data_IF_638063343490
#
_entry.id   IF_638063343490
#
_cell.length_a   1.000
_cell.length_b   1.000
_cell.length_c   1.000
_cell.angle_alpha   90.00
_cell.angle_beta   90.00
_cell.angle_gamma   90.00
#
_symmetry.space_group_name_H-M   'P 1'
#
loop_
_entity.id
_entity.type
_entity.pdbx_description
1 polymer ?
#
# COMPACT_ATOMS: atom_id res chain seq x y z
N UNK A 1 51.10 46.75 27.44
CA UNK A 1 50.23 45.07 27.47
C UNK A 1 49.22 45.55 27.61
N UNK A 2 47.98 45.79 26.43
CA UNK A 2 46.57 45.97 26.78
C UNK A 2 46.25 45.29 25.53
N UNK A 3 46.79 44.34 24.86
CA UNK A 3 45.73 43.63 23.35
C UNK A 3 45.39 42.07 23.46
N UNK A 4 46.06 41.96 24.76
CA UNK A 4 45.99 40.21 24.87
C UNK A 4 44.73 40.13 25.49
N UNK A 5 43.65 41.01 26.21
CA UNK A 5 42.33 40.87 26.81
C UNK A 5 41.43 40.62 25.79
N UNK A 6 41.51 41.60 25.07
CA UNK A 6 40.65 41.59 23.96
C UNK A 6 40.31 40.38 22.70
N UNK A 7 41.23 39.80 22.70
CA UNK A 7 41.91 38.46 21.88
C UNK A 7 40.80 37.54 22.74
N UNK A 8 41.08 37.32 23.55
CA UNK A 8 40.94 36.50 24.52
C UNK A 8 39.12 36.32 24.75
N UNK A 9 38.87 37.73 25.05
CA UNK A 9 37.09 37.64 24.97
C UNK A 9 36.46 37.59 23.70
N UNK A 10 37.36 37.59 22.48
CA UNK A 10 36.57 37.62 21.22
C UNK A 10 36.57 36.09 20.84
N UNK A 11 37.40 35.25 21.32
CA UNK A 11 37.47 34.03 21.09
C UNK A 11 36.32 33.20 21.73
N UNK A 12 36.11 33.64 23.25
CA UNK A 12 34.83 32.95 23.99
C UNK A 12 33.56 33.04 23.28
N UNK A 13 33.20 34.42 22.65
CA UNK A 13 32.03 34.21 22.12
C UNK A 13 31.67 33.00 20.89
N UNK A 14 32.56 32.60 20.76
CA UNK A 14 32.07 31.55 19.32
C UNK A 14 32.16 30.41 19.55
N UNK A 15 32.40 29.65 20.91
CA UNK A 15 32.04 28.54 21.15
C UNK A 15 30.54 28.16 21.69
N UNK A 16 29.92 28.19 20.42
CA UNK A 16 28.63 27.42 20.53
C UNK A 16 28.80 26.06 20.12
N UNK A 17 28.90 25.29 21.43
CA UNK A 17 29.40 23.81 21.31
C UNK A 17 27.86 23.56 20.61
N UNK A 18 28.21 23.14 19.44
CA UNK A 18 26.99 22.03 18.42
C UNK A 18 27.04 21.07 19.53
N UNK A 19 25.91 20.65 19.79
CA UNK A 19 25.74 19.58 20.11
C UNK A 19 25.26 18.40 19.45
N UNK A 20 26.36 17.16 19.54
CA UNK A 20 26.60 16.41 18.30
C UNK A 20 25.44 15.54 19.12
N UNK A 21 24.84 14.98 17.95
CA UNK A 21 23.42 14.16 18.31
C UNK A 21 24.10 12.61 18.87
N UNK A 22 23.93 12.20 20.09
CA UNK A 22 24.12 11.17 20.61
C UNK A 22 23.15 9.67 19.86
N UNK A 23 23.33 9.12 18.84
CA UNK A 23 23.12 8.38 18.43
C UNK A 23 23.09 6.82 19.25
N UNK A 24 23.96 6.70 20.09
CA UNK A 24 24.22 5.33 21.06
C UNK A 24 22.72 5.55 22.01
N UNK A 25 22.66 7.22 22.52
CA UNK A 25 21.44 7.24 23.80
C UNK A 25 20.26 7.21 22.93
N UNK A 26 19.77 7.25 21.60
CA UNK A 26 18.91 7.30 20.72
C UNK A 26 18.50 5.97 20.56
N UNK A 27 19.25 5.13 20.28
CA UNK A 27 19.40 3.86 20.08
C UNK A 27 18.64 3.00 21.48
N UNK A 28 19.55 3.42 22.53
CA UNK A 28 19.51 2.96 23.75
C UNK A 28 17.65 3.49 24.05
N UNK A 29 17.20 4.87 23.77
CA UNK A 29 16.20 5.03 24.02
C UNK A 29 15.03 4.44 23.17
N UNK A 30 15.21 3.90 22.11
CA UNK A 30 14.32 3.56 20.93
C UNK A 30 14.55 1.66 22.00
N UNK A 31 15.62 0.99 22.53
CA UNK A 31 15.91 -0.27 22.79
C UNK A 31 14.73 -0.36 24.15
N UNK A 32 14.83 1.05 24.74
CA UNK A 32 14.22 0.47 26.23
C UNK A 32 12.44 1.45 25.84
N UNK A 33 12.08 1.40 25.03
CA UNK A 33 10.51 1.77 24.68
C UNK A 33 10.19 3.66 24.96
N UNK A 34 11.05 4.44 25.42
CA UNK A 34 11.33 5.25 26.32
C UNK A 34 10.96 6.46 24.83
N UNK A 35 9.62 6.31 24.83
CA UNK A 35 9.28 7.08 23.55
C UNK A 35 9.06 8.36 23.43
N UNK A 36 8.83 9.04 25.00
CA UNK A 36 8.59 10.58 25.47
C UNK A 36 9.91 11.23 25.56
N UNK A 37 10.44 10.32 26.01
CA UNK A 37 12.43 10.85 26.64
C UNK A 37 12.55 10.99 25.28
N UNK A 38 12.50 9.95 23.95
CA UNK A 38 12.99 10.62 22.92
C UNK A 38 12.61 11.44 22.06
N UNK A 39 11.61 11.89 22.03
CA UNK A 39 10.52 13.07 22.04
C UNK A 39 11.43 14.33 22.58
N UNK A 40 11.46 14.36 23.45
CA UNK A 40 12.20 15.37 24.38
C UNK A 40 13.37 15.49 24.24
N UNK A 41 14.02 14.93 24.02
CA UNK A 41 15.81 14.61 23.37
C UNK A 41 16.36 15.18 21.92
N UNK A 42 15.03 14.59 21.28
CA UNK A 42 14.94 15.44 19.91
C UNK A 42 14.57 17.08 19.89
N UNK A 43 13.68 17.61 20.50
CA UNK A 43 12.70 18.58 20.44
C UNK A 43 14.04 19.39 21.29
N UNK A 44 14.46 19.13 22.26
CA UNK A 44 15.52 19.84 23.10
C UNK A 44 16.63 20.27 21.74
N UNK A 45 16.92 19.04 21.44
CA UNK A 45 18.04 19.92 20.32
C UNK A 45 17.51 20.59 19.11
N UNK A 46 16.59 20.55 19.12
CA UNK A 46 15.90 21.20 18.02
C UNK A 46 15.81 23.17 18.63
N UNK A 47 15.43 23.11 19.57
CA UNK A 47 15.53 24.59 20.69
C UNK A 47 16.60 25.41 20.46
N UNK A 48 17.71 24.26 21.21
CA UNK A 48 19.07 24.65 21.12
C UNK A 48 20.02 24.81 20.43
N UNK A 49 19.72 24.60 19.13
CA UNK A 49 20.97 24.36 18.12
C UNK A 49 19.95 24.74 16.67
N UNK A 50 18.72 24.55 16.78
CA UNK A 50 17.98 24.55 15.54
C UNK A 50 17.85 23.43 14.98
N UNK A 51 17.43 23.92 13.57
CA UNK A 51 16.51 22.64 12.98
C UNK A 51 18.43 22.32 11.77
N UNK A 52 18.48 21.53 11.99
CA UNK A 52 19.59 20.46 11.12
C UNK A 52 19.32 19.57 10.43
N UNK A 53 19.84 18.90 9.52
CA UNK A 53 19.83 17.80 8.27
C UNK A 53 19.72 16.95 9.16
N UNK A 54 21.35 16.07 10.18
CA UNK A 54 21.31 15.16 10.84
C UNK A 54 19.90 15.13 11.79
N UNK A 55 19.24 16.81 12.25
CA UNK A 55 18.42 16.38 13.31
C UNK A 55 17.09 15.64 12.92
N UNK A 56 16.89 16.05 11.31
CA UNK A 56 16.01 16.20 10.88
C UNK A 56 15.35 14.66 10.55
N UNK A 57 16.87 14.11 9.72
CA UNK A 57 17.31 12.34 9.91
C UNK A 57 16.71 11.93 10.81
N UNK A 58 16.73 12.13 12.21
CA UNK A 58 16.82 11.40 13.24
C UNK A 58 15.10 11.65 13.93
N UNK A 59 14.95 13.00 13.57
CA UNK A 59 13.36 12.94 13.66
C UNK A 59 12.30 12.39 12.38
N UNK A 60 13.04 11.91 11.47
CA UNK A 60 12.18 10.95 10.56
C UNK A 60 11.94 9.51 10.85
N UNK A 61 12.99 9.18 11.33
CA UNK A 61 12.99 7.72 12.13
C UNK A 61 11.85 7.23 12.97
N UNK A 62 12.29 8.77 13.65
CA UNK A 62 11.13 8.94 14.98
C UNK A 62 9.55 9.10 14.87
N UNK A 63 9.44 9.55 13.68
CA UNK A 63 7.83 9.96 13.17
C UNK A 63 7.47 8.37 12.03
N UNK A 64 8.80 7.59 11.56
CA UNK A 64 8.18 6.43 11.06
C UNK A 64 8.13 5.00 12.13
N UNK A 65 9.07 5.21 13.32
CA UNK A 65 8.90 4.64 14.58
C UNK A 65 7.40 4.53 15.03
N UNK A 66 7.09 5.68 15.40
CA UNK A 66 5.49 6.22 16.02
C UNK A 66 4.71 6.35 15.18
N UNK A 67 4.55 6.03 14.12
CA UNK A 67 3.57 6.01 12.62
C UNK A 67 2.92 7.49 12.35
N UNK A 68 3.52 8.47 12.64
CA UNK A 68 2.78 9.50 12.14
C UNK A 68 3.19 9.91 11.24
N UNK A 69 2.62 9.36 10.25
CA UNK A 69 2.76 9.91 8.78
C UNK A 69 2.74 11.13 7.98
N UNK A 70 2.20 12.15 8.96
CA UNK A 70 1.40 13.72 8.47
C UNK A 70 2.79 14.60 9.19
N UNK A 71 3.45 14.44 10.03
CA UNK A 71 4.72 14.92 10.60
C UNK A 71 6.11 14.46 9.58
N UNK A 72 5.86 13.08 9.37
CA UNK A 72 6.69 12.79 8.43
C UNK A 72 6.82 13.55 6.94
N UNK A 73 5.96 13.37 6.57
CA UNK A 73 5.50 13.92 4.82
C UNK A 73 5.59 15.32 4.88
N UNK A 74 5.30 16.07 6.09
CA UNK A 74 5.71 17.08 6.24
C UNK A 74 7.23 18.03 6.30
N UNK A 75 7.54 17.02 6.96
CA UNK A 75 9.78 17.48 7.30
C UNK A 75 10.13 16.89 6.35
N UNK A 76 10.06 15.34 5.72
CA UNK A 76 10.74 14.73 4.20
C UNK A 76 11.62 15.65 3.38
N UNK A 77 10.73 16.50 3.35
CA UNK A 77 11.61 17.46 1.78
C UNK A 77 12.73 18.50 2.64
N UNK A 78 13.13 18.57 3.67
CA UNK A 78 13.91 19.17 4.30
C UNK A 78 15.31 18.59 4.45
N UNK A 79 14.81 17.08 4.34
CA UNK A 79 15.88 16.20 4.81
C UNK A 79 16.68 15.90 3.22
N UNK A 80 17.86 16.05 3.08
CA UNK A 80 18.82 15.47 2.62
C UNK A 80 19.66 14.93 2.68
N UNK A 81 20.02 14.56 3.93
CA UNK A 81 20.63 12.87 4.13
C UNK A 81 19.20 11.89 4.12
N UNK A 82 18.42 12.13 4.12
CA UNK A 82 17.19 10.87 4.32
C UNK A 82 17.25 10.31 2.46
N UNK A 83 17.55 11.17 2.00
CA UNK A 83 18.09 10.69 0.30
C UNK A 83 18.90 10.69 0.36
N UNK A 84 20.20 10.03 0.88
CA UNK A 84 21.22 9.12 0.91
C UNK A 84 21.76 7.70 1.54
N UNK A 85 19.92 7.55 2.55
CA UNK A 85 20.22 6.37 2.85
C UNK A 85 18.70 5.51 2.27
N UNK A 86 19.17 4.34 1.46
CA UNK A 86 18.29 3.87 0.59
C UNK A 86 17.65 3.06 1.48
N UNK A 87 18.25 2.68 2.35
CA UNK A 87 17.18 1.64 3.68
C UNK A 87 16.32 2.54 4.47
N UNK A 88 16.62 3.79 4.83
CA UNK A 88 15.48 4.51 5.12
C UNK A 88 14.43 4.96 4.11
N UNK A 89 14.79 4.73 2.81
CA UNK A 89 13.82 4.73 1.72
C UNK A 89 12.90 4.12 1.89
N UNK A 90 13.66 3.29 1.16
CA UNK A 90 13.10 1.78 1.23
C UNK A 90 11.99 1.32 1.95
N UNK A 91 12.84 1.59 3.92
CA UNK A 91 11.55 1.37 4.95
C UNK A 91 10.36 1.81 4.77
N UNK A 92 10.47 3.89 4.69
CA UNK A 92 9.21 4.53 4.74
C UNK A 92 8.37 3.92 3.13
N UNK A 93 8.97 4.15 2.04
CA UNK A 93 8.27 3.56 0.77
C UNK A 93 7.57 2.74 1.10
N UNK A 94 8.18 1.47 1.96
CA UNK A 94 7.48 0.34 2.70
C UNK A 94 5.91 0.69 3.32
N UNK A 95 6.53 1.39 4.42
CA UNK A 95 5.89 1.32 5.64
C UNK A 95 4.60 2.69 4.74
N UNK A 96 4.68 3.45 4.33
CA UNK A 96 3.63 4.53 3.48
C UNK A 96 2.87 3.97 2.78
N UNK A 97 3.44 2.61 2.22
CA UNK A 97 2.61 2.37 0.88
C UNK A 97 1.37 1.22 1.68
N UNK A 98 1.89 0.55 3.13
CA UNK A 98 0.64 -0.22 3.92
C UNK A 98 -0.49 0.88 4.37
N UNK A 99 -0.08 2.43 4.64
CA UNK A 99 -1.06 3.00 4.73
C UNK A 99 -1.51 3.75 3.07
N UNK A 100 -0.98 4.27 2.41
CA UNK A 100 -1.81 4.47 1.20
C UNK A 100 -0.70 4.35 0.00
N UNK A 101 -1.29 4.31 -0.80
CA UNK A 101 -0.55 3.54 -2.27
C UNK A 101 -0.28 5.22 -2.45
N UNK A 102 -1.23 6.31 -2.28
CA UNK A 102 -0.76 7.80 -2.63
C UNK A 102 0.67 8.43 -2.35
N UNK A 103 0.48 7.99 -0.51
CA UNK A 103 1.74 8.42 0.24
C UNK A 103 2.93 7.86 -0.66
N UNK A 104 2.84 6.67 -0.89
CA UNK A 104 4.39 6.42 -1.44
C UNK A 104 4.78 6.74 -2.51
N UNK A 105 3.74 6.95 -3.61
CA UNK A 105 4.32 7.68 -4.74
C UNK A 105 4.44 8.96 -4.37
N UNK A 106 3.92 9.84 -3.58
CA UNK A 106 4.15 11.03 -3.18
C UNK A 106 5.76 11.21 -2.95
N UNK A 107 6.29 10.28 -1.93
CA UNK A 107 7.56 9.80 -1.76
C UNK A 107 8.54 9.55 -2.40
N UNK A 108 8.55 8.77 -3.56
CA UNK A 108 8.70 8.09 -4.88
C UNK A 108 8.78 9.97 -5.80
N UNK A 109 8.48 10.50 -6.15
CA UNK A 109 8.38 11.43 -6.70
C UNK A 109 9.24 12.85 -5.89
N UNK A 110 9.41 12.50 -4.62
CA UNK A 110 10.02 13.38 -3.77
C UNK A 110 11.70 13.19 -3.82
N UNK A 111 11.96 12.00 -4.02
CA UNK A 111 12.74 11.21 -4.47
C UNK A 111 13.00 11.05 -5.58
N UNK A 112 12.77 11.44 -6.69
CA UNK A 112 12.77 11.57 -8.02
C UNK A 112 13.75 13.21 -8.37
N UNK A 113 13.47 13.88 -7.50
CA UNK A 113 13.63 15.55 -7.44
C UNK A 113 14.67 16.01 -6.41
N UNK A 114 14.87 15.33 -5.60
CA UNK A 114 15.97 15.49 -4.74
C UNK A 114 16.49 14.97 -4.52
N UNK A 115 16.45 13.04 -4.74
CA UNK A 115 17.66 12.20 -4.44
C UNK A 115 18.15 11.57 -5.92
N UNK A 116 19.12 10.63 -5.52
CA UNK A 116 19.85 10.07 -6.67
C UNK A 116 19.16 9.15 -7.38
N UNK A 117 17.17 9.28 -7.05
CA UNK A 117 16.42 8.17 -7.13
C UNK A 117 16.76 6.54 -7.21
N UNK A 118 17.15 6.59 -5.63
CA UNK A 118 17.16 5.37 -5.00
C UNK A 118 16.23 4.02 -4.93
N UNK A 119 14.93 5.06 -4.64
CA UNK A 119 13.89 4.08 -4.22
C UNK A 119 13.67 3.76 -5.97
N UNK A 120 13.82 4.18 -7.69
CA UNK A 120 13.54 3.03 -8.64
C UNK A 120 14.08 1.89 -8.22
N UNK A 121 15.17 1.43 -7.20
CA UNK A 121 15.97 0.59 -7.61
C UNK A 121 15.04 -0.83 -6.24
N UNK A 122 14.51 -0.11 -5.63
CA UNK A 122 13.83 -0.99 -4.62
C UNK A 122 12.58 -2.31 -5.39
N UNK A 123 12.34 -2.71 -4.36
CA UNK A 123 11.64 -3.89 -4.76
C UNK A 123 10.08 -2.84 -4.58
N UNK A 124 9.66 -2.74 -3.98
CA UNK A 124 8.39 -2.46 -4.27
C UNK A 124 8.21 -1.48 -5.12
N UNK A 125 8.95 -0.65 -5.75
CA UNK A 125 9.00 0.36 -6.60
C UNK A 125 8.41 -0.37 -8.27
N UNK A 126 9.73 -1.32 -8.66
CA UNK A 126 9.95 -2.61 -9.59
C UNK A 126 8.50 -2.99 -9.46
N UNK A 127 8.09 -3.61 -8.57
CA UNK A 127 6.87 -4.77 -8.48
C UNK A 127 5.66 -3.81 -8.95
N UNK A 128 5.53 -2.44 -8.02
CA UNK A 128 4.87 -1.76 -8.34
C UNK A 128 4.55 -0.52 -10.07
N UNK A 129 5.41 -0.80 -10.74
CA UNK A 129 5.77 -0.29 -11.79
C UNK A 129 5.53 -1.45 -12.71
N UNK A 130 6.11 -2.93 -12.27
CA UNK A 130 5.85 -3.87 -12.91
C UNK A 130 3.91 -4.36 -13.23
N UNK A 131 3.17 -3.75 -12.62
CA UNK A 131 2.11 -3.90 -11.78
C UNK A 131 0.96 -3.03 -13.21
N UNK A 132 1.83 -1.66 -13.53
CA UNK A 132 1.48 -0.73 -14.74
C UNK A 132 1.67 -1.24 -15.87
N UNK A 133 3.20 -1.73 -16.01
CA UNK A 133 3.41 -2.69 -17.20
C UNK A 133 3.49 -4.12 -17.27
N UNK A 134 2.36 -4.98 -17.60
CA UNK A 134 3.00 -6.35 -17.65
C UNK A 134 3.42 -7.44 -18.16
N UNK A 135 4.45 -6.32 -19.19
CA UNK A 135 5.08 -6.84 -20.39
C UNK A 135 6.79 -7.40 -19.61
N UNK A 136 6.95 -6.40 -18.35
CA UNK A 136 8.26 -6.46 -17.79
C UNK A 136 8.20 -7.48 -17.32
N UNK A 137 9.85 -8.25 -17.22
CA UNK A 137 10.14 -9.11 -16.78
C UNK A 137 10.11 -9.34 -14.90
N UNK A 138 9.64 -10.51 -14.30
CA UNK A 138 9.42 -10.51 -12.92
C UNK A 138 10.62 -11.07 -12.64
N UNK A 139 11.77 -11.19 -13.19
CA UNK A 139 12.67 -12.28 -12.39
C UNK A 139 13.27 -11.71 -11.45
N UNK A 140 13.21 -10.65 -11.29
CA UNK A 140 13.82 -9.93 -9.97
C UNK A 140 12.95 -9.78 -8.54
N UNK A 141 12.18 -10.59 -8.73
CA UNK A 141 11.02 -11.35 -7.65
C UNK A 141 11.51 -12.36 -6.60
N UNK A 142 11.68 -12.68 -5.86
CA UNK A 142 12.19 -13.81 -4.72
C UNK A 142 10.84 -14.48 -4.64
N UNK A 143 10.87 -15.92 -5.41
CA UNK A 143 10.18 -17.46 -4.87
C UNK A 143 9.03 -16.79 -4.50
N UNK A 144 8.80 -16.23 -2.90
CA UNK A 144 7.48 -16.38 -2.29
C UNK A 144 6.39 -15.30 -2.66
N UNK A 145 7.17 -14.28 -3.60
CA UNK A 145 6.30 -12.82 -4.18
C UNK A 145 6.13 -13.30 -5.54
N UNK A 146 6.66 -14.44 -6.13
CA UNK A 146 6.20 -14.75 -7.44
C UNK A 146 5.28 -15.31 -7.67
N UNK A 147 4.20 -15.74 -6.45
CA UNK A 147 3.45 -17.02 -6.22
C UNK A 147 2.45 -15.54 -6.51
N UNK A 148 2.35 -14.77 -5.45
CA UNK A 148 1.29 -13.92 -5.34
C UNK A 148 1.27 -12.93 -6.97
N UNK A 149 2.60 -12.26 -7.78
CA UNK A 149 2.61 -12.07 -8.85
C UNK A 149 1.75 -12.68 -9.84
N UNK A 150 2.15 -13.64 -10.13
CA UNK A 150 1.79 -14.76 -10.99
C UNK A 150 0.05 -14.76 -10.73
N UNK A 151 -0.92 -14.99 -9.70
CA UNK A 151 -2.39 -15.15 -9.17
C UNK A 151 -2.32 -13.73 -9.39
N UNK A 152 -2.22 -12.62 -9.62
CA UNK A 152 -2.77 -11.12 -10.03
C UNK A 152 -2.37 -11.10 -11.40
N UNK A 153 -1.60 -11.77 -12.22
CA UNK A 153 -0.91 -11.96 -13.44
C UNK A 153 -2.06 -12.74 -14.22
N UNK A 154 -2.49 -13.92 -13.04
CA UNK A 154 -3.63 -14.16 -14.03
C UNK A 154 -5.32 -13.78 -13.61
N UNK A 155 -5.31 -13.58 -13.01
CA UNK A 155 -6.58 -12.80 -12.93
C UNK A 155 -6.83 -11.35 -13.79
N UNK A 156 -5.54 -10.69 -14.01
CA UNK A 156 -5.46 -9.24 -14.86
C UNK A 156 -5.94 -9.52 -16.05
N UNK A 157 -5.53 -10.98 -16.72
CA UNK A 157 -5.95 -11.18 -18.06
C UNK A 157 -7.22 -11.38 -18.59
N UNK A 158 -8.08 -12.24 -17.38
CA UNK A 158 -9.12 -12.27 -17.65
C UNK A 158 -10.11 -11.46 -18.13
N UNK A 159 -11.29 -11.22 -19.10
CA UNK A 159 -11.80 -10.22 -19.76
C UNK A 159 -13.29 -10.34 -18.85
N UNK A 160 -13.82 -9.39 -18.73
CA UNK A 160 -15.33 -8.70 -18.66
C UNK A 160 -16.50 -9.76 -19.37
N UNK A 161 -15.84 -9.76 -20.48
CA UNK A 161 -17.42 -10.15 -21.47
C UNK A 161 -17.16 -11.45 -21.41
N UNK A 162 -16.13 -12.31 -21.35
CA UNK A 162 -15.76 -13.98 -21.42
C UNK A 162 -16.67 -14.31 -20.00
N UNK A 163 -16.65 -13.45 -18.75
CA UNK A 163 -16.97 -13.64 -17.48
C UNK A 163 -18.68 -13.97 -17.61
N UNK A 164 -19.32 -12.34 -18.27
CA UNK A 164 -20.61 -12.24 -18.37
C UNK A 164 -21.16 -13.32 -19.53
N UNK A 165 -20.51 -13.46 -19.85
CA UNK A 165 -20.77 -14.66 -21.73
C UNK A 165 -20.95 -15.75 -20.92
N UNK A 166 -20.25 -16.25 -20.02
CA UNK A 166 -20.49 -17.68 -19.13
C UNK A 166 -21.41 -17.85 -18.49
N UNK A 167 -21.73 -16.75 -17.61
CA UNK A 167 -22.50 -16.34 -16.95
C UNK A 167 -23.76 -16.64 -17.35
N UNK A 168 -23.90 -16.00 -18.62
CA UNK A 168 -25.41 -16.35 -19.54
C UNK A 168 -25.68 -17.13 -20.03
N UNK A 169 -24.83 -18.17 -20.17
CA UNK A 169 -25.07 -19.74 -20.51
C UNK A 169 -25.23 -20.57 -19.22
N UNK A 170 -24.31 -20.57 -18.12
CA UNK A 170 -24.11 -21.43 -16.83
C UNK A 170 -24.47 -20.43 -16.04
N UNK A 171 -25.80 -19.79 -15.01
CA UNK A 171 -25.85 -18.63 -14.07
C UNK A 171 -24.47 -18.91 -13.21
N UNK A 172 -24.02 -17.95 -13.09
CA UNK A 172 -22.84 -17.71 -11.64
C UNK A 172 -21.32 -18.52 -12.63
N UNK A 173 -21.44 -19.18 -13.84
CA UNK A 173 -20.83 -19.72 -14.27
C UNK A 173 -19.15 -18.80 -14.19
N UNK A 174 -19.51 -17.76 -14.20
CA UNK A 174 -18.09 -16.33 -14.25
C UNK A 174 -17.49 -16.30 -13.59
N UNK A 175 -18.35 -16.34 -12.31
CA UNK A 175 -17.73 -16.56 -11.04
C UNK A 175 -16.78 -17.84 -10.58
N UNK A 176 -16.62 -18.92 -11.19
CA UNK A 176 -16.00 -20.01 -11.73
C UNK A 176 -15.04 -19.21 -12.63
N UNK A 177 -15.55 -19.06 -13.35
CA UNK A 177 -13.71 -18.43 -14.32
C UNK A 177 -13.36 -17.75 -13.76
N UNK A 178 -13.56 -16.31 -12.85
CA UNK A 178 -12.73 -15.47 -12.11
C UNK A 178 -12.36 -16.16 -10.76
N UNK A 179 -12.44 -17.16 -10.18
CA UNK A 179 -11.70 -17.82 -9.16
C UNK A 179 -12.64 -17.73 -7.80
N UNK A 180 -14.12 -17.85 -8.05
CA UNK A 180 -14.77 -17.82 -6.67
C UNK A 180 -15.94 -18.60 -7.07
N UNK A 181 -15.36 -19.86 -6.59
CA UNK A 181 -16.13 -21.30 -6.34
C UNK A 181 -17.60 -20.85 -5.51
N UNK A 182 -17.57 -21.01 -4.32
CA UNK A 182 -18.31 -19.99 -3.44
C UNK A 182 -19.25 -19.72 -3.63
N UNK A 183 -19.28 -18.34 -4.41
CA UNK A 183 -19.97 -17.51 -5.08
C UNK A 183 -20.70 -18.08 -6.23
N UNK A 184 -20.12 -18.65 -7.17
CA UNK A 184 -20.49 -19.78 -8.23
C UNK A 184 -21.88 -20.44 -7.70
N UNK A 185 -21.59 -21.48 -6.20
CA UNK A 185 -22.85 -22.20 -5.94
C UNK A 185 -23.99 -21.93 -5.70
N UNK A 186 -23.91 -20.24 -5.01
CA UNK A 186 -24.89 -20.02 -4.36
C UNK A 186 -25.25 -18.95 -5.39
N UNK A 187 -25.19 -18.56 -6.69
CA UNK A 187 -25.65 -17.74 -7.71
C UNK A 187 -26.32 -19.18 -8.60
N UNK A 188 -25.56 -20.23 -8.69
CA UNK A 188 -26.31 -21.12 -9.73
C UNK A 188 -27.52 -21.58 -8.39
N UNK A 189 -27.45 -22.17 -7.30
CA UNK A 189 -28.45 -22.99 -6.60
C UNK A 189 -29.71 -22.06 -6.53
N UNK A 190 -29.49 -20.20 -6.25
CA UNK A 190 -30.93 -19.44 -6.55
C UNK A 190 -31.25 -19.38 -7.45
N UNK A 191 -30.71 -19.17 -8.91
CA UNK A 191 -31.19 -18.80 -10.22
C UNK A 191 -31.94 -20.39 -10.59
N UNK A 192 -31.59 -21.71 -10.62
CA UNK A 192 -32.23 -22.96 -10.62
C UNK A 192 -33.78 -22.34 -9.62
N UNK A 193 -33.75 -22.42 -8.35
CA UNK A 193 -34.98 -22.57 -7.69
C UNK A 193 -35.93 -21.26 -8.46
N UNK A 194 -35.18 -20.08 -8.74
CA UNK A 194 -36.10 -18.96 -9.27
C UNK A 194 -36.27 -20.00 -10.74
N UNK A 195 -35.66 -20.11 -11.07
CA UNK A 195 -36.19 -20.36 -12.68
C UNK A 195 -37.02 -22.04 -12.41
N UNK A 196 -37.21 -22.68 -11.67
CA UNK A 196 -37.85 -23.86 -11.22
C UNK A 196 -39.14 -23.28 -10.98
N UNK A 197 -39.50 -22.52 -9.75
CA UNK A 197 -40.67 -21.72 -9.99
C UNK A 197 -41.60 -21.31 -10.42
N UNK A 198 -40.54 -20.04 -11.24
CA UNK A 198 -41.04 -19.29 -12.50
C UNK A 198 -41.71 -20.30 -13.83
N UNK A 199 -40.78 -21.47 -13.67
CA UNK A 199 -41.55 -22.16 -15.27
C UNK A 199 -42.36 -23.18 -14.56
N UNK A 200 -42.59 -23.73 -13.08
CA UNK A 200 -43.68 -24.19 -12.62
C UNK A 200 -45.49 -23.15 -12.87
N UNK A 201 -45.00 -22.22 -12.51
CA UNK A 201 -45.91 -20.83 -11.89
C UNK A 201 -46.85 -20.92 -14.01
N UNK A 202 -45.94 -20.74 -14.87
CA UNK A 202 -45.75 -20.28 -16.36
C UNK A 202 -46.86 -21.54 -16.78
N UNK A 203 -46.34 -22.65 -15.99
CA UNK A 203 -46.98 -24.37 -16.93
C UNK A 203 -48.03 -24.65 -16.06
N UNK A 204 -48.62 -24.00 -14.94
CA UNK A 204 -49.48 -24.37 -13.95
C UNK A 204 -50.97 -23.52 -14.20
N UNK A 205 -50.47 -22.00 -14.18
CA UNK A 205 -51.28 -20.81 -13.56
C UNK A 205 -51.72 -20.05 -15.31
N UNK A 206 -50.20 -20.74 -16.33
CA UNK A 206 -50.62 -19.38 -17.42
C UNK A 206 -49.38 -18.62 -17.34
N UNK A 207 -49.16 -17.95 -18.56
CA UNK A 207 -48.53 -16.62 -18.39
C UNK A 207 -48.69 -15.25 -18.23
N UNK A 208 -49.89 -15.19 -18.25
CA UNK A 208 -51.47 -14.25 -18.31
C UNK A 208 -51.38 -13.96 -16.88
N UNK A 209 -51.35 -15.21 -15.52
CA UNK A 209 -51.24 -14.94 -14.65
C UNK A 209 -50.40 -14.11 -13.16
N UNK A 210 -50.79 -13.50 -12.68
CA UNK A 210 -50.30 -12.37 -11.79
C UNK A 210 -48.62 -12.71 -11.63
N UNK A 211 -49.09 -14.03 -10.80
CA UNK A 211 -48.15 -15.05 -9.63
C UNK A 211 -47.35 -15.27 -11.23
N UNK A 212 -47.17 -15.76 -11.93
CA UNK A 212 -46.46 -15.99 -13.09
C UNK A 212 -45.31 -15.05 -13.60
N UNK A 213 -45.88 -13.78 -13.89
CA UNK A 213 -45.51 -12.55 -14.15
C UNK A 213 -44.56 -11.86 -13.32
N UNK A 214 -45.12 -12.12 -11.69
CA UNK A 214 -43.98 -11.83 -11.05
C UNK A 214 -43.09 -12.90 -10.66
N UNK A 215 -43.28 -14.01 -10.38
CA UNK A 215 -42.19 -15.47 -10.52
C UNK A 215 -41.28 -15.11 -11.70
N UNK A 216 -41.37 -14.90 -12.62
CA UNK A 216 -40.79 -14.89 -13.91
C UNK A 216 -40.26 -13.94 -14.06
N UNK A 217 -40.89 -12.18 -13.77
CA UNK A 217 -39.43 -11.01 -13.66
C UNK A 217 -38.67 -11.52 -12.41
N UNK A 218 -39.17 -11.99 -11.67
CA UNK A 218 -38.06 -12.02 -10.39
C UNK A 218 -37.03 -12.94 -10.82
N UNK A 219 -37.16 -14.05 -11.31
CA UNK A 219 -35.61 -14.91 -12.13
C UNK A 219 -35.43 -13.74 -12.98
N UNK A 220 -35.75 -13.57 -13.97
CA UNK A 220 -35.30 -12.37 -14.98
C UNK A 220 -33.94 -11.37 -14.48
N UNK A 221 -34.51 -10.95 -13.37
CA UNK A 221 -33.79 -9.65 -11.94
C UNK A 221 -32.70 -10.46 -11.64
N UNK A 222 -33.44 -11.41 -10.90
CA UNK A 222 -31.41 -12.43 -10.68
C UNK A 222 -30.64 -12.90 -11.71
N UNK A 223 -31.51 -13.53 -12.54
CA UNK A 223 -30.29 -13.54 -13.68
C UNK A 223 -29.42 -12.83 -13.50
N UNK A 224 -29.50 -11.65 -14.39
CA UNK A 224 -29.22 -10.16 -15.41
C UNK A 224 -28.33 -10.14 -14.50
N UNK A 225 -29.11 -9.50 -13.14
CA UNK A 225 -28.08 -9.26 -12.09
C UNK A 225 -26.79 -10.49 -11.36
N UNK A 226 -27.03 -11.46 -12.10
CA UNK A 226 -25.44 -12.36 -11.75
C UNK A 226 -25.00 -12.09 -12.94
N UNK A 227 -25.24 -11.86 -13.69
CA UNK A 227 -24.67 -11.42 -14.94
C UNK A 227 -23.94 -10.18 -14.89
N UNK A 228 -24.20 -8.89 -14.66
CA UNK A 228 -23.89 -7.90 -14.45
C UNK A 228 -22.82 -7.85 -13.08
N UNK A 229 -23.13 -8.83 -11.96
CA UNK A 229 -22.15 -8.37 -10.72
C UNK A 229 -21.19 -9.49 -10.59
N UNK A 230 -20.92 -10.53 -11.85
CA UNK A 230 -19.90 -10.57 -12.10
C UNK A 230 -18.75 -9.73 -12.73
N UNK A 231 -19.40 -8.83 -13.75
CA UNK A 231 -18.57 -7.53 -14.14
C UNK A 231 -17.84 -7.02 -13.32
N UNK A 232 -18.81 -6.81 -12.19
CA UNK A 232 -18.06 -6.10 -11.11
C UNK A 232 -17.25 -6.64 -10.22
N UNK A 233 -17.37 -7.74 -10.00
CA UNK A 233 -16.90 -8.62 -9.04
C UNK A 233 -15.13 -8.76 -9.80
N UNK A 234 -15.56 -9.11 -11.78
CA UNK A 234 -13.55 -8.89 -11.85
C UNK A 234 -12.87 -7.86 -11.55
N UNK A 235 -13.81 -7.06 -11.54
CA UNK A 235 -13.06 -5.35 -11.54
C UNK A 235 -12.48 -5.68 -10.22
N UNK A 236 -13.47 -5.61 -9.19
CA UNK A 236 -12.92 -6.25 -7.65
C UNK A 236 -11.81 -6.76 -7.43
N UNK A 237 -11.91 -8.35 -7.88
CA UNK A 237 -10.56 -9.64 -7.44
C UNK A 237 -9.55 -8.49 -8.01
N UNK A 238 -9.68 -8.22 -9.41
CA UNK A 238 -8.32 -7.61 -10.17
C UNK A 238 -7.54 -6.49 -8.93
N UNK A 239 -8.09 -5.61 -8.91
CA UNK A 239 -8.11 -4.54 -7.79
C UNK A 239 -7.49 -5.59 -6.22
N UNK A 240 -8.07 -6.23 -5.52
CA UNK A 240 -7.88 -7.08 -4.55
C UNK A 240 -6.59 -7.89 -4.45
N UNK A 241 -6.04 -8.41 -5.45
CA UNK A 241 -5.22 -9.14 -6.08
C UNK A 241 -3.74 -8.38 -6.53
N UNK A 242 -4.10 -6.93 -6.86
CA UNK A 242 -2.64 -6.23 -7.09
C UNK A 242 -2.67 -5.32 -5.52
N UNK A 243 -3.65 -5.22 -5.09
CA UNK A 243 -2.95 -4.76 -3.63
C UNK A 243 -2.70 -5.31 -2.89
N UNK A 244 -2.77 -7.14 -2.16
CA UNK A 244 -2.31 -8.11 -1.92
C UNK A 244 -1.12 -7.85 -2.39
N UNK A 245 -0.61 -8.55 -3.68
CA UNK A 245 0.73 -8.67 -4.11
C UNK A 245 1.83 -7.74 -3.62
N UNK A 246 0.87 -5.89 -4.08
CA UNK A 246 1.82 -5.14 -3.41
C UNK A 246 2.20 -4.88 -2.23
N UNK A 247 1.18 -5.13 -1.08
CA UNK A 247 1.13 -5.05 0.02
C UNK A 247 2.14 -6.34 0.79
N UNK A 248 2.44 -7.67 0.27
CA UNK A 248 3.14 -8.54 0.39
C UNK A 248 4.71 -8.58 -0.11
N UNK A 249 5.35 -7.54 -1.31
CA UNK A 249 6.24 -6.99 -1.72
C UNK A 249 6.51 -5.78 -0.45
N UNK A 250 5.85 -5.17 0.08
CA UNK A 250 5.98 -3.63 1.00
C UNK A 250 6.69 -4.66 2.31
N UNK A 251 6.19 -5.48 2.38
CA UNK A 251 5.85 -6.09 3.66
C UNK A 251 7.38 -6.78 3.74
N UNK A 252 7.63 -7.77 2.87
CA UNK A 252 9.06 -8.44 2.36
C UNK A 252 10.41 -7.44 2.70
N UNK A 253 9.97 -6.29 1.67
CA UNK A 253 11.32 -5.28 2.06
C UNK A 253 11.64 -4.75 2.98
N UNK A 254 10.48 -4.84 4.14
CA UNK A 254 10.42 -4.11 5.73
C UNK A 254 11.14 -5.16 6.12
N UNK A 255 10.92 -6.06 6.11
CA UNK A 255 11.69 -7.09 6.99
C UNK A 255 12.67 -7.03 8.20
N UNK A 256 13.62 -7.25 6.93
CA UNK A 256 15.01 -6.97 6.78
C UNK A 256 15.63 -5.71 7.66
N UNK A 257 15.30 -4.38 7.80
CA UNK A 257 15.38 -3.03 7.83
C UNK A 257 15.29 -2.57 9.28
N UNK A 258 16.34 -2.54 9.98
CA UNK A 258 16.42 -1.73 11.24
C UNK A 258 16.40 -0.26 11.01
N UNK A 259 15.71 0.57 11.53
CA UNK A 259 15.76 1.98 11.46
C UNK A 259 17.05 2.36 12.16
N UNK A 260 17.32 1.77 13.18
CA UNK A 260 18.71 1.73 14.24
C UNK A 260 19.33 0.91 14.26
N UNK A 261 20.13 0.92 13.63
CA UNK A 261 21.18 0.18 13.42
C UNK A 261 22.26 1.00 13.12
#
# INVERSE_FOLDING_TARGET
MKISLVVFFLFSFFFRANAQINSQFINHLVLSNQHKEHKTYLNYLLENNGSSDSLTYYRMKYYLLLKDYNSFESEIQNCKLCFKDSSLLNYSASYLFKSSIASAERLWKIDSKFGSDLTKTSLLRKSFDLTKNTQGSSDFLPYELKIHYNEYKFVKKKKAWIAAGLSMVIPGSGKLYIGRPNSFFGSFISNVLYGLTGFESVRVLGINNGYSIVSLSAFGIFYFSNVIGVVHDLKRIKNEKKKHFLYEVATYQSADIYLYK
#
